data_IF_368801305106
#
_entry.id   IF_368801305106
#
_cell.length_a   1.000
_cell.length_b   1.000
_cell.length_c   1.000
_cell.angle_alpha   90.00
_cell.angle_beta   90.00
_cell.angle_gamma   90.00
#
_symmetry.space_group_name_H-M   'P 1'
#
loop_
_entity.id
_entity.type
_entity.pdbx_description
1 polymer ?
#
# COMPACT_ATOMS: atom_id res chain seq x y z
N UNK A 1 -14.60 -14.12 16.70
CA UNK A 1 -14.42 -13.49 18.02
C UNK A 1 -13.01 -12.51 17.78
N UNK A 2 -13.05 -11.31 18.22
CA UNK A 2 -11.48 -10.70 18.20
C UNK A 2 -11.24 -10.32 19.64
N UNK A 3 -9.96 -10.58 20.75
CA UNK A 3 -10.12 -9.93 21.40
C UNK A 3 -9.30 -8.61 21.09
N UNK A 4 -10.28 -7.57 21.57
CA UNK A 4 -9.39 -6.32 21.66
C UNK A 4 -8.78 -5.60 23.13
N UNK A 5 -7.48 -5.46 23.14
CA UNK A 5 -6.95 -4.84 24.51
C UNK A 5 -6.89 -3.38 24.30
N UNK A 6 -6.80 -2.88 25.33
CA UNK A 6 -7.00 -1.22 25.22
C UNK A 6 -6.38 -0.71 26.93
N UNK A 7 -5.77 0.07 27.17
CA UNK A 7 -4.98 0.53 28.12
C UNK A 7 -6.39 1.86 28.90
N UNK A 8 -6.60 2.11 30.09
CA UNK A 8 -7.52 2.93 30.71
C UNK A 8 -6.41 3.49 31.52
N UNK A 9 -6.93 4.63 32.09
CA UNK A 9 -6.20 4.69 33.20
C UNK A 9 -7.03 4.27 34.92
N UNK A 10 -6.41 3.56 35.71
CA UNK A 10 -7.10 3.31 36.70
C UNK A 10 -7.13 4.47 37.83
N UNK A 11 -7.52 3.74 38.64
CA UNK A 11 -7.54 4.44 39.91
C UNK A 11 -6.27 4.41 40.70
N UNK A 12 -5.74 6.16 40.81
CA UNK A 12 -4.32 6.34 41.24
C UNK A 12 -3.23 6.44 40.04
N UNK A 13 -4.09 6.86 38.45
CA UNK A 13 -2.93 7.24 37.48
C UNK A 13 -2.19 6.36 36.32
N UNK A 14 -2.32 4.99 37.39
CA UNK A 14 -1.38 3.47 36.43
C UNK A 14 -2.46 2.76 35.73
N UNK A 15 -1.66 2.84 34.05
CA UNK A 15 -2.40 2.83 32.93
C UNK A 15 -2.70 0.90 33.58
N UNK A 16 -3.90 0.84 33.57
CA UNK A 16 -4.95 -0.86 33.07
C UNK A 16 -5.34 -0.78 32.00
N UNK A 17 -4.60 -2.00 31.17
CA UNK A 17 -5.16 -3.14 30.08
C UNK A 17 -6.12 -3.71 30.12
N UNK A 18 -7.15 -3.25 29.98
CA UNK A 18 -8.49 -4.06 29.63
C UNK A 18 -8.58 -4.37 28.41
N UNK A 19 -8.98 -6.08 28.16
CA UNK A 19 -9.54 -6.58 27.02
C UNK A 19 -11.02 -6.22 27.34
N UNK A 20 -11.80 -6.23 25.80
CA UNK A 20 -13.00 -6.92 25.45
C UNK A 20 -12.80 -7.83 24.44
N UNK A 21 -13.94 -8.86 23.80
CA UNK A 21 -14.70 -9.65 23.53
C UNK A 21 -15.21 -8.91 22.02
N UNK A 22 -15.11 -8.62 20.88
CA UNK A 22 -15.66 -8.27 19.89
C UNK A 22 -16.06 -9.17 18.50
N UNK A 23 -17.68 -9.06 18.91
CA UNK A 23 -18.36 -10.15 17.37
C UNK A 23 -18.02 -9.48 15.90
N UNK A 24 -17.20 -9.42 15.60
CA UNK A 24 -16.81 -8.35 14.13
C UNK A 24 -17.73 -9.28 13.11
N UNK A 25 -18.97 -8.49 12.33
CA UNK A 25 -19.41 -9.25 11.51
C UNK A 25 -18.95 -9.84 10.61
N UNK A 26 -18.86 -11.22 9.64
CA UNK A 26 -18.23 -11.91 8.57
C UNK A 26 -18.88 -11.40 7.64
N UNK A 27 -18.08 -11.39 6.21
CA UNK A 27 -19.03 -11.19 4.94
C UNK A 27 -18.78 -12.75 4.55
N UNK A 28 -20.54 -13.44 4.66
CA UNK A 28 -20.56 -14.56 4.14
C UNK A 28 -21.52 -15.00 3.14
N UNK A 29 -20.41 -14.20 2.14
CA UNK A 29 -21.13 -14.50 0.61
C UNK A 29 -20.01 -15.25 -0.11
N UNK A 30 -20.81 -16.36 -0.89
CA UNK A 30 -19.82 -17.31 -1.51
C UNK A 30 -18.74 -17.00 -2.53
N UNK A 31 -17.96 -16.90 -2.84
CA UNK A 31 -16.83 -17.18 -4.61
C UNK A 31 -16.01 -15.71 -3.77
N UNK A 32 -15.31 -15.01 -4.77
CA UNK A 32 -14.32 -13.69 -4.82
C UNK A 32 -15.30 -12.72 -4.19
N UNK A 33 -14.65 -12.01 -3.94
CA UNK A 33 -15.34 -10.29 -3.43
C UNK A 33 -14.87 -9.45 -4.47
N UNK A 34 -15.04 -8.20 -4.94
CA UNK A 34 -14.90 -7.12 -5.05
C UNK A 34 -15.32 -5.76 -4.25
N UNK A 35 -14.47 -4.78 -4.84
CA UNK A 35 -14.47 -3.44 -4.13
C UNK A 35 -16.12 -3.02 -3.63
N UNK A 36 -17.39 -3.71 -4.41
CA UNK A 36 -18.04 -3.04 -4.12
C UNK A 36 -19.27 -4.24 -3.02
N UNK A 37 -18.44 -5.53 -3.37
CA UNK A 37 -19.06 -6.18 -2.16
C UNK A 37 -18.64 -5.90 -0.78
N UNK A 38 -17.50 -5.11 -0.82
CA UNK A 38 -16.69 -4.80 0.61
C UNK A 38 -17.77 -3.58 1.30
N UNK A 39 -18.27 -2.19 0.08
CA UNK A 39 -18.86 -1.43 0.34
C UNK A 39 -20.14 -1.57 0.79
N UNK A 40 -20.62 -2.42 0.20
CA UNK A 40 -22.11 -3.28 0.73
C UNK A 40 -22.16 -3.84 1.36
N UNK A 41 -20.88 -4.69 2.51
CA UNK A 41 -20.81 -5.21 3.71
C UNK A 41 -20.43 -3.72 4.61
N UNK A 42 -19.79 -2.62 4.28
CA UNK A 42 -19.89 -1.65 5.41
C UNK A 42 -21.32 -0.82 5.65
N UNK A 43 -21.61 -0.56 3.84
CA UNK A 43 -23.27 0.15 4.54
C UNK A 43 -24.21 -0.74 5.43
N UNK A 44 -24.05 -1.47 4.57
CA UNK A 44 -24.93 -2.81 5.78
C UNK A 44 -24.84 -2.89 7.57
N UNK A 45 -23.53 -3.38 7.77
CA UNK A 45 -23.28 -3.54 9.32
C UNK A 45 -22.41 -2.44 9.64
N UNK A 46 -22.13 -1.24 9.30
CA UNK A 46 -21.91 -0.40 9.71
C UNK A 46 -20.94 -0.17 10.71
N UNK A 47 -19.43 -0.69 10.84
CA UNK A 47 -19.08 -1.04 11.47
C UNK A 47 -18.28 0.22 12.48
N UNK A 48 -17.98 0.58 13.57
CA UNK A 48 -17.70 1.54 14.64
C UNK A 48 -16.63 1.44 13.62
N UNK A 49 -15.95 3.10 13.63
CA UNK A 49 -14.45 3.86 13.66
C UNK A 49 -13.94 3.17 14.75
N UNK A 50 -12.52 3.26 14.37
CA UNK A 50 -11.90 2.58 15.11
C UNK A 50 -11.20 4.18 15.65
N UNK A 51 -11.00 5.29 15.63
CA UNK A 51 -10.33 6.14 15.73
C UNK A 51 -11.37 7.65 15.15
N UNK A 52 -11.45 8.98 15.50
CA UNK A 52 -12.37 9.63 15.28
C UNK A 52 -11.57 10.36 13.87
N UNK A 53 -12.17 10.90 13.04
CA UNK A 53 -11.52 11.85 11.95
C UNK A 53 -9.86 12.67 11.73
N UNK A 54 -8.78 12.42 11.58
CA UNK A 54 -8.06 13.60 11.99
C UNK A 54 -7.68 13.30 13.46
N UNK A 55 -8.10 12.12 13.98
CA UNK A 55 -7.12 12.07 15.91
C UNK A 55 -5.94 11.06 15.53
N UNK A 56 -6.04 10.25 14.47
CA UNK A 56 -5.09 9.46 14.24
C UNK A 56 -4.26 8.60 13.55
N UNK A 57 -3.44 8.46 13.41
CA UNK A 57 -2.96 7.92 11.72
C UNK A 57 -3.31 5.82 11.94
N UNK A 58 -3.50 5.38 11.07
CA UNK A 58 -3.50 3.94 11.08
C UNK A 58 -3.61 3.30 9.37
N UNK A 59 -2.70 3.04 9.42
CA UNK A 59 -2.74 2.20 8.00
C UNK A 59 -3.83 1.50 7.67
N UNK A 60 -4.43 1.66 6.51
CA UNK A 60 -5.84 0.85 6.33
C UNK A 60 -5.88 0.15 4.65
N UNK A 61 -5.86 -0.74 4.50
CA UNK A 61 -5.84 -1.26 3.19
C UNK A 61 -7.50 -0.83 2.54
N UNK A 62 -8.36 -0.58 3.69
CA UNK A 62 -9.85 -0.87 3.15
C UNK A 62 -9.84 1.20 2.69
N UNK A 63 -9.25 1.94 3.08
CA UNK A 63 -9.41 3.23 2.72
C UNK A 63 -8.78 2.93 1.44
N UNK A 64 -8.07 2.90 0.81
CA UNK A 64 -7.27 2.64 -0.53
C UNK A 64 -8.37 2.03 -1.26
N UNK A 65 -9.17 0.74 -1.17
CA UNK A 65 -10.16 0.24 -1.85
C UNK A 65 -11.52 1.15 -1.61
N UNK A 66 -11.95 1.77 -0.75
CA UNK A 66 -12.78 2.63 -1.00
C UNK A 66 -12.46 3.68 -1.73
N UNK A 67 -10.98 4.27 -2.03
CA UNK A 67 -10.98 6.01 -2.84
C UNK A 67 -10.79 5.50 -4.01
N UNK A 68 -10.71 3.97 -4.43
CA UNK A 68 -10.79 3.39 -5.77
C UNK A 68 -12.35 3.51 -6.40
N UNK A 69 -13.29 3.22 -5.25
CA UNK A 69 -14.58 3.11 -5.40
C UNK A 69 -14.62 4.54 -5.84
N UNK A 70 -14.50 5.30 -5.25
CA UNK A 70 -14.46 7.04 -5.36
C UNK A 70 -14.27 7.41 -6.66
N UNK A 71 -13.14 7.29 -7.10
CA UNK A 71 -12.92 7.36 -8.73
C UNK A 71 -13.54 6.84 -9.19
N UNK A 72 -14.09 5.32 -9.59
CA UNK A 72 -14.67 4.76 -10.00
C UNK A 72 -16.37 6.33 -10.40
N UNK A 73 -16.85 6.40 -9.20
CA UNK A 73 -18.49 7.28 -9.00
C UNK A 73 -17.78 8.55 -9.90
N UNK A 74 -16.28 9.47 -9.80
CA UNK A 74 -15.93 10.21 -10.24
C UNK A 74 -15.74 10.26 -11.60
N UNK A 75 -15.23 9.34 -11.97
CA UNK A 75 -15.32 8.79 -13.69
C UNK A 75 -15.86 8.55 -14.61
N UNK A 76 -16.99 7.88 -13.73
CA UNK A 76 -18.12 7.10 -14.67
C UNK A 76 -17.53 5.98 -15.23
N UNK A 77 -16.28 5.15 -14.91
CA UNK A 77 -16.12 4.27 -15.23
C UNK A 77 -15.51 2.91 -14.42
N UNK A 78 -15.19 1.60 -14.51
CA UNK A 78 -14.66 0.92 -13.67
C UNK A 78 -12.54 1.28 -13.21
N UNK A 79 -12.29 1.20 -12.48
CA UNK A 79 -10.77 1.71 -11.78
C UNK A 79 -9.68 0.93 -12.39
N UNK A 80 -10.26 -0.23 -13.28
CA UNK A 80 -9.19 -0.87 -13.72
C UNK A 80 -8.97 -0.25 -15.18
N UNK A 81 -10.31 -0.11 -16.06
CA UNK A 81 -10.06 0.74 -17.13
C UNK A 81 -9.61 2.05 -16.73
N UNK A 82 -9.94 2.97 -16.23
CA UNK A 82 -9.69 4.34 -15.54
C UNK A 82 -8.22 4.03 -15.52
N UNK A 83 -7.14 3.38 -15.04
CA UNK A 83 -6.05 3.28 -14.45
C UNK A 83 -4.74 2.98 -15.96
N UNK A 84 -5.58 2.17 -16.62
CA UNK A 84 -5.04 1.53 -17.80
C UNK A 84 -4.91 2.99 -19.02
N UNK A 85 -6.00 3.39 -19.21
CA UNK A 85 -6.37 4.94 -20.04
C UNK A 85 -5.90 5.70 -19.75
N UNK A 86 -5.72 6.21 -18.55
CA UNK A 86 -5.65 7.59 -17.82
C UNK A 86 -4.18 8.04 -17.50
N UNK A 87 -3.79 6.84 -17.30
CA UNK A 87 -2.42 6.53 -16.45
C UNK A 87 -0.93 5.42 -17.02
N UNK A 88 -1.68 4.31 -17.03
CA UNK A 88 -0.54 3.31 -17.66
C UNK A 88 -0.19 3.79 -19.21
N UNK A 89 -1.49 3.94 -20.15
CA UNK A 89 -1.35 4.20 -21.37
C UNK A 89 -0.41 5.21 -21.86
N UNK A 90 -0.96 6.71 -21.32
CA UNK A 90 0.13 7.89 -21.30
C UNK A 90 1.22 7.94 -21.21
N UNK A 91 1.90 6.93 -20.01
CA UNK A 91 3.16 6.64 -19.80
C UNK A 91 4.14 5.76 -20.15
N UNK A 92 3.17 4.94 -20.99
CA UNK A 92 3.73 3.32 -22.11
C UNK A 92 4.23 2.91 -21.22
N UNK A 93 3.47 2.32 -19.75
CA UNK A 93 3.40 1.43 -19.23
C UNK A 93 2.60 0.17 -20.07
N UNK A 94 3.11 -0.49 -20.69
CA UNK A 94 2.49 -1.40 -21.58
C UNK A 94 2.09 -2.86 -21.21
N UNK A 95 2.80 -2.93 -19.98
CA UNK A 95 2.88 -4.44 -19.41
C UNK A 95 2.30 -4.26 -18.08
N UNK A 96 1.77 -3.15 -17.57
CA UNK A 96 0.90 -2.85 -16.46
C UNK A 96 -0.63 -2.76 -16.31
N UNK A 97 -1.17 -3.72 -15.60
CA UNK A 97 -2.58 -3.68 -15.50
C UNK A 97 -3.35 -3.69 -13.89
N UNK A 98 -4.31 -3.34 -13.84
CA UNK A 98 -5.19 -3.92 -12.37
C UNK A 98 -5.62 -4.89 -12.62
N UNK A 99 -5.72 -6.13 -11.68
CA UNK A 99 -6.20 -7.59 -11.74
C UNK A 99 -7.30 -7.37 -11.24
N UNK A 100 -8.70 -7.78 -11.45
CA UNK A 100 -9.95 -7.66 -11.38
C UNK A 100 -10.46 -9.40 -11.50
N UNK A 101 -12.12 -9.38 -10.60
CA UNK A 101 -12.58 -10.75 -10.95
C UNK A 101 -12.54 -10.60 -12.40
N UNK A 102 -12.18 -9.65 -13.54
CA UNK A 102 -12.68 -9.94 -15.14
C UNK A 102 -11.36 -10.88 -15.56
N UNK A 103 -9.93 -10.85 -14.56
CA UNK A 103 -9.12 -11.74 -15.29
C UNK A 103 -8.80 -12.58 -15.02
N UNK A 104 -10.02 -13.66 -13.96
CA UNK A 104 -9.66 -14.65 -13.23
C UNK A 104 -9.22 -15.88 -14.50
N UNK A 105 -9.20 -15.88 -15.57
CA UNK A 105 -8.64 -16.87 -17.09
C UNK A 105 -7.21 -16.67 -17.00
N UNK A 106 -6.47 -15.61 -16.68
CA UNK A 106 -5.69 -15.07 -16.88
C UNK A 106 -4.49 -15.32 -15.62
N UNK A 107 -5.45 -14.98 -14.69
CA UNK A 107 -4.64 -14.96 -13.19
C UNK A 107 -3.08 -15.99 -13.55
N UNK A 108 -2.22 -15.09 -12.92
CA UNK A 108 -0.38 -15.72 -12.81
C UNK A 108 -0.39 -15.91 -11.41
N UNK A 109 -0.19 -17.30 -10.83
CA UNK A 109 -0.08 -18.04 -8.95
C UNK A 109 1.15 -16.70 -8.75
N UNK A 110 1.38 -16.31 -7.42
CA UNK A 110 2.45 -16.22 -6.94
C UNK A 110 2.43 -17.61 -6.61
N UNK A 111 3.76 -17.75 -5.56
CA UNK A 111 4.26 -18.53 -5.13
C UNK A 111 4.70 -18.36 -3.52
N UNK A 112 4.76 -19.93 -2.60
CA UNK A 112 5.04 -19.97 -1.43
C UNK A 112 6.93 -19.75 -1.38
N UNK A 113 7.34 -20.04 -0.38
CA UNK A 113 9.18 -20.10 -0.65
C UNK A 113 9.17 -21.28 -0.93
N UNK A 114 8.57 -22.50 -0.70
CA UNK A 114 8.60 -23.92 -1.07
C UNK A 114 8.31 -24.16 -2.61
N UNK A 115 7.95 -23.33 -3.52
CA UNK A 115 7.72 -23.57 -4.91
C UNK A 115 6.21 -23.28 -5.07
N UNK A 116 5.63 -23.53 -4.05
CA UNK A 116 4.11 -24.47 -4.74
C UNK A 116 2.88 -22.64 -4.50
N UNK A 117 1.95 -23.41 -5.74
CA UNK A 117 1.55 -21.94 -5.96
C UNK A 117 0.45 -21.70 -5.22
N UNK A 118 0.20 -20.41 -4.98
CA UNK A 118 -0.86 -19.68 -4.24
C UNK A 118 -2.32 -20.24 -5.16
N UNK A 119 -3.33 -20.38 -4.40
CA UNK A 119 -4.39 -20.53 -4.73
C UNK A 119 -4.97 -19.14 -4.82
N UNK A 120 -6.38 -18.74 -5.73
CA UNK A 120 -6.90 -17.42 -6.05
C UNK A 120 -7.77 -17.24 -4.21
N UNK A 121 -7.91 -16.58 -3.61
CA UNK A 121 -8.55 -16.57 -2.57
C UNK A 121 -9.54 -15.17 -2.70
N UNK A 122 -10.83 -15.40 -1.56
CA UNK A 122 -11.83 -14.38 -1.53
C UNK A 122 -11.74 -13.21 -1.71
N UNK A 123 -10.71 -12.58 -1.26
CA UNK A 123 -10.08 -11.21 -1.65
C UNK A 123 -9.38 -10.45 -2.68
N UNK A 124 -9.13 -11.55 -3.43
CA UNK A 124 -8.01 -11.05 -4.45
C UNK A 124 -8.52 -10.54 -5.86
N UNK A 125 -9.26 -10.39 -5.51
CA UNK A 125 -10.53 -8.99 -6.37
C UNK A 125 -10.90 -8.02 -5.93
N UNK A 126 -9.93 -7.48 -5.14
CA UNK A 126 -10.26 -6.31 -4.49
C UNK A 126 -9.03 -5.48 -4.51
N UNK A 127 -9.49 -4.18 -5.13
CA UNK A 127 -8.07 -3.59 -5.88
C UNK A 127 -8.22 -2.04 -5.30
N UNK A 128 -6.91 -1.32 -5.72
CA UNK A 128 -6.78 0.14 -4.57
C UNK A 128 -6.24 -0.34 -3.83
N UNK A 129 -5.87 -0.68 -3.00
CA UNK A 129 -5.00 -1.32 -1.94
C UNK A 129 -3.91 -2.46 -1.79
N UNK A 130 -4.09 -3.46 -3.51
CA UNK A 130 -3.38 -4.40 -3.97
C UNK A 130 -3.77 -4.22 -5.71
N UNK A 131 -2.71 -5.24 -6.28
CA UNK A 131 -3.02 -5.75 -7.49
C UNK A 131 -3.04 -4.56 -8.83
N UNK A 132 -2.10 -3.84 -8.65
CA UNK A 132 -1.67 -3.84 -9.52
C UNK A 132 -0.09 -4.24 -10.24
N UNK A 133 -0.53 -5.15 -11.38
CA UNK A 133 0.65 -5.90 -11.53
C UNK A 133 1.64 -5.48 -12.72
N UNK A 134 2.79 -5.63 -12.89
CA UNK A 134 3.79 -4.25 -13.36
C UNK A 134 4.93 -4.88 -13.44
N UNK A 135 5.93 -4.42 -14.73
CA UNK A 135 7.05 -4.73 -14.68
C UNK A 135 7.81 -3.30 -13.71
N UNK A 136 9.77 -4.20 -14.06
CA UNK A 136 10.13 -2.64 -13.47
C UNK A 136 10.22 -1.91 -14.28
N UNK A 137 10.44 -2.17 -15.39
CA UNK A 137 10.42 -0.93 -17.04
C UNK A 137 9.34 -0.19 -16.59
N UNK A 138 7.87 -0.80 -16.53
CA UNK A 138 6.62 0.22 -16.84
C UNK A 138 7.11 1.01 -15.33
N UNK A 139 7.00 0.25 -13.55
CA UNK A 139 7.73 1.37 -12.90
C UNK A 139 8.62 2.64 -12.86
N UNK A 140 9.64 1.64 -13.85
CA UNK A 140 10.83 3.02 -14.25
C UNK A 140 10.18 4.12 -14.70
N UNK A 141 9.45 4.34 -15.40
CA UNK A 141 8.46 5.32 -16.36
C UNK A 141 7.41 5.80 -15.70
N UNK A 142 6.72 5.12 -14.32
CA UNK A 142 5.58 6.15 -13.35
C UNK A 142 7.30 6.80 -12.96
N UNK A 143 8.02 6.59 -12.39
CA UNK A 143 9.08 6.88 -11.31
C UNK A 143 9.67 8.59 -12.40
N UNK A 144 9.85 8.14 -13.54
CA UNK A 144 10.35 9.23 -14.50
C UNK A 144 9.35 9.99 -14.56
N UNK A 145 7.88 9.94 -14.43
CA UNK A 145 6.83 10.70 -14.71
C UNK A 145 6.90 11.50 -13.60
N UNK A 146 6.73 10.96 -11.97
CA UNK A 146 6.78 11.71 -10.87
C UNK A 146 8.37 12.73 -11.21
N UNK A 147 9.41 12.61 -11.31
CA UNK A 147 10.26 13.38 -11.45
C UNK A 147 10.03 14.49 -12.09
N UNK A 148 9.54 13.92 -13.53
CA UNK A 148 9.34 15.34 -14.84
C UNK A 148 8.00 16.26 -14.03
N UNK A 149 7.35 15.83 -12.98
CA UNK A 149 5.81 16.08 -13.28
C UNK A 149 5.19 16.53 -14.54
N UNK A 150 5.16 15.62 -15.25
CA UNK A 150 4.43 15.71 -16.34
C UNK A 150 3.05 14.75 -16.07
N UNK A 151 3.10 14.03 -15.11
CA UNK A 151 1.33 13.80 -15.12
C UNK A 151 0.74 14.11 -13.62
N UNK A 152 1.60 14.12 -12.56
CA UNK A 152 1.24 15.44 -11.00
C UNK A 152 2.11 15.98 -10.90
N UNK A 153 1.67 17.26 -10.91
CA UNK A 153 2.23 18.28 -10.35
C UNK A 153 3.14 18.64 -9.31
N UNK A 154 4.35 18.86 -9.47
CA UNK A 154 5.54 18.77 -8.11
C UNK A 154 5.01 18.99 -6.89
N UNK A 155 3.89 20.47 -6.31
CA UNK A 155 3.33 20.78 -5.35
C UNK A 155 2.48 19.70 -5.19
N UNK A 156 1.66 18.82 -5.44
CA UNK A 156 0.77 17.81 -5.36
C UNK A 156 1.89 16.81 -4.56
N UNK A 157 2.68 16.26 -5.75
CA UNK A 157 3.73 15.54 -4.98
C UNK A 157 4.30 15.77 -3.81
N UNK A 158 4.65 17.08 -3.81
CA UNK A 158 5.24 17.40 -2.54
C UNK A 158 4.28 17.00 -1.01
N UNK A 159 2.62 17.75 -1.40
CA UNK A 159 2.08 16.99 -0.45
C UNK A 159 1.69 15.95 -0.41
N UNK A 160 1.70 14.72 -1.35
CA UNK A 160 1.16 13.35 -0.69
C UNK A 160 3.32 12.96 -0.33
N UNK A 161 4.04 13.36 0.21
CA UNK A 161 5.41 13.61 0.93
C UNK A 161 5.16 14.12 2.09
N UNK A 162 4.47 14.77 2.67
CA UNK A 162 3.91 15.28 3.65
C UNK A 162 3.78 14.31 4.80
N UNK A 163 4.67 14.53 6.33
CA UNK A 163 4.71 13.41 7.65
C UNK A 163 2.72 13.49 7.72
N UNK A 164 2.03 12.45 7.89
CA UNK A 164 0.84 12.66 8.36
C UNK A 164 0.79 11.81 9.57
N UNK A 165 1.39 10.92 9.93
CA UNK A 165 2.00 10.01 11.04
C UNK A 165 2.93 10.77 12.45
N UNK A 166 2.24 11.75 12.84
CA UNK A 166 2.92 12.37 13.64
C UNK A 166 2.72 12.15 15.13
N UNK A 167 1.75 10.91 15.34
CA UNK A 167 1.53 10.80 16.91
C UNK A 167 2.46 10.69 18.09
N UNK A 168 3.43 10.22 17.04
CA UNK A 168 4.90 10.22 18.08
C UNK A 168 5.53 10.46 17.10
N UNK A 169 7.07 10.55 17.71
CA UNK A 169 8.39 11.30 17.15
C UNK A 169 8.84 10.16 16.69
N UNK A 170 9.48 10.27 15.25
CA UNK A 170 10.29 8.74 14.66
C UNK A 170 10.91 9.10 13.64
N UNK A 171 11.78 8.70 12.89
CA UNK A 171 12.10 9.19 11.58
C UNK A 171 11.41 8.04 10.51
N UNK A 172 10.57 7.57 10.98
CA UNK A 172 9.98 6.94 10.05
C UNK A 172 8.20 7.07 10.12
N UNK A 173 8.06 7.57 9.10
CA UNK A 173 6.77 8.21 8.85
C UNK A 173 5.50 7.98 7.52
N UNK A 174 4.33 8.31 7.35
CA UNK A 174 4.10 7.88 6.40
C UNK A 174 2.96 8.99 5.67
N UNK A 175 3.14 9.72 4.61
CA UNK A 175 2.39 10.48 4.10
C UNK A 175 0.86 10.01 3.20
N UNK A 176 0.66 10.71 2.23
CA UNK A 176 -0.35 10.11 1.10
C UNK A 176 -0.25 9.10 -0.09
N UNK A 177 0.09 7.50 0.56
CA UNK A 177 -0.15 6.62 0.16
C UNK A 177 1.57 6.28 0.06
N UNK A 178 2.47 6.64 1.07
CA UNK A 178 4.07 6.78 0.77
C UNK A 178 4.51 6.57 2.34
N UNK A 179 5.33 5.61 2.30
CA UNK A 179 5.69 5.62 3.31
C UNK A 179 7.34 6.15 3.75
N UNK A 180 7.71 7.03 4.72
CA UNK A 180 8.66 8.15 4.74
C UNK A 180 10.01 7.37 5.10
N UNK A 181 11.67 7.56 5.03
CA UNK A 181 11.98 7.59 6.28
C UNK A 181 12.68 9.29 6.14
N UNK A 182 12.95 9.89 7.17
CA UNK A 182 13.39 11.40 7.21
C UNK A 182 14.37 11.48 8.12
N UNK A 183 15.67 11.96 7.67
CA UNK A 183 16.89 12.21 8.07
C UNK A 183 17.16 13.53 8.05
N UNK A 184 18.48 14.12 8.42
CA UNK A 184 18.24 15.92 8.41
C UNK A 184 18.94 15.56 7.15
N UNK A 185 19.67 14.74 6.21
CA UNK A 185 19.98 15.54 5.52
C UNK A 185 19.44 14.41 3.77
N UNK A 186 18.69 13.43 4.07
CA UNK A 186 18.05 13.00 3.37
C UNK A 186 16.60 12.58 3.51
N UNK A 187 15.70 12.77 2.78
CA UNK A 187 14.17 11.84 2.94
C UNK A 187 13.88 10.96 1.56
N UNK A 188 13.71 9.48 2.21
CA UNK A 188 13.79 8.17 1.45
C UNK A 188 12.33 8.59 1.39
N UNK A 189 11.91 8.16 0.14
CA UNK A 189 9.85 8.06 0.07
C UNK A 189 10.10 6.85 -1.02
N UNK A 190 8.91 5.82 -0.20
CA UNK A 190 9.44 4.21 -0.64
C UNK A 190 7.93 3.55 -0.04
N UNK A 191 7.11 2.71 -0.86
CA UNK A 191 6.22 1.60 -0.64
C UNK A 191 6.70 -0.21 -0.19
N UNK A 192 6.28 -0.68 0.17
CA UNK A 192 6.68 -1.86 0.13
C UNK A 192 5.35 -2.78 -0.41
N UNK A 193 5.50 -3.87 -1.24
CA UNK A 193 4.17 -4.51 -1.12
C UNK A 193 4.52 -5.75 -0.88
N UNK A 194 3.45 -6.62 -0.44
CA UNK A 194 3.23 -7.83 0.14
C UNK A 194 2.13 -8.50 0.07
N UNK A 195 1.24 -9.15 -0.85
CA UNK A 195 0.08 -10.25 -0.70
C UNK A 195 0.45 -11.77 -1.55
N UNK A 196 0.17 -12.94 -0.49
CA UNK A 196 0.71 -13.73 -1.11
C UNK A 196 2.27 -14.18 -1.34
N UNK A 197 2.47 -14.70 -2.36
CA UNK A 197 3.93 -14.91 -2.35
C UNK A 197 4.82 -13.49 -3.35
N UNK A 198 3.42 -12.37 -3.28
CA UNK A 198 4.37 -11.51 -4.43
C UNK A 198 5.06 -10.49 -3.05
N UNK A 199 5.72 -10.65 -3.85
CA UNK A 199 6.87 -9.08 -3.01
C UNK A 199 7.15 -8.19 -3.84
N UNK A 200 6.98 -6.74 -3.29
CA UNK A 200 7.67 -5.59 -4.22
C UNK A 200 8.62 -4.77 -3.52
N UNK A 201 9.46 -4.13 -3.70
CA UNK A 201 10.34 -2.96 -3.17
C UNK A 201 10.18 -1.56 -4.22
N UNK A 202 9.36 -0.50 -3.57
CA UNK A 202 9.74 0.68 -5.01
C UNK A 202 10.63 1.85 -3.81
N UNK A 203 11.64 2.15 -4.06
CA UNK A 203 12.15 3.18 -2.55
C UNK A 203 13.35 4.05 -3.85
N UNK A 204 12.56 5.09 -2.97
CA UNK A 204 13.02 6.43 -4.09
C UNK A 204 13.72 7.19 -3.59
N UNK A 205 15.41 7.69 -3.64
CA UNK A 205 16.13 8.46 -3.02
C UNK A 205 16.24 10.14 -3.88
N UNK A 206 15.32 10.47 -3.18
CA UNK A 206 14.48 11.40 -3.49
C UNK A 206 15.91 12.68 -4.19
N UNK A 207 16.89 12.82 -2.97
CA UNK A 207 18.10 13.93 -3.41
C UNK A 207 19.12 13.74 -4.47
N UNK A 208 19.27 12.56 -4.70
CA UNK A 208 20.32 11.85 -5.50
C UNK A 208 19.39 11.21 -6.80
N UNK A 209 17.95 11.64 -7.27
CA UNK A 209 17.32 10.86 -7.93
C UNK A 209 17.64 9.43 -8.31
N UNK A 210 18.32 9.12 -7.60
CA UNK A 210 17.60 6.84 -7.58
C UNK A 210 16.75 6.74 -7.37
N UNK A 211 16.35 5.36 -8.19
CA UNK A 211 15.12 5.06 -7.27
C UNK A 211 15.47 2.89 -7.34
N UNK A 212 14.92 2.10 -6.74
CA UNK A 212 15.19 0.77 -6.37
C UNK A 212 14.16 0.26 -6.71
N UNK A 213 13.89 -0.62 -7.59
CA UNK A 213 12.21 -1.79 -8.04
C UNK A 213 12.58 -2.60 -8.03
N UNK A 214 12.42 -3.53 -7.29
CA UNK A 214 12.42 -4.79 -6.86
C UNK A 214 10.90 -5.54 -6.93
N UNK A 215 10.87 -6.51 -7.92
CA UNK A 215 9.71 -7.50 -8.22
C UNK A 215 9.84 -9.10 -7.54
N UNK A 216 9.19 -9.50 -6.76
CA UNK A 216 9.13 -10.71 -6.87
C UNK A 216 7.83 -11.76 -7.08
N UNK A 217 7.76 -12.93 -7.42
CA UNK A 217 5.86 -13.51 -7.01
C UNK A 217 6.41 -14.37 -6.51
N UNK A 218 7.89 -14.94 -5.99
CA UNK A 218 8.02 -15.98 -5.03
C UNK A 218 7.93 -15.22 -3.52
N UNK A 219 7.18 -15.50 -2.50
CA UNK A 219 7.37 -15.30 -1.23
C UNK A 219 9.28 -14.79 -0.41
N UNK A 220 9.82 -13.88 -0.55
CA UNK A 220 10.92 -13.90 0.15
C UNK A 220 11.22 -12.70 1.10
N UNK A 221 11.17 -12.22 1.92
CA UNK A 221 11.49 -11.35 3.02
C UNK A 221 12.37 -10.58 2.63
N UNK A 222 14.20 -11.16 2.25
CA UNK A 222 14.84 -10.44 1.87
C UNK A 222 15.52 -9.94 0.60
N UNK A 223 13.74 -9.49 -0.09
CA UNK A 223 13.21 -8.79 -0.97
C UNK A 223 13.53 -7.15 -0.14
N UNK A 224 13.38 -7.15 0.69
CA UNK A 224 13.31 -5.39 1.32
C UNK A 224 14.60 -5.08 2.12
N UNK A 225 15.54 -6.31 1.93
CA UNK A 225 16.77 -5.52 2.38
C UNK A 225 17.62 -4.92 1.13
N UNK A 226 17.08 -5.27 -0.09
CA UNK A 226 17.17 -4.56 -1.60
C UNK A 226 17.72 -2.66 -1.55
N UNK A 227 17.06 -1.88 -0.39
CA UNK A 227 17.34 -1.08 -0.52
C UNK A 227 18.89 -0.62 0.41
N UNK A 228 19.19 -1.53 0.97
CA UNK A 228 20.90 -1.96 1.52
C UNK A 228 21.45 -1.19 0.03
N UNK A 229 21.01 -1.98 -0.72
CA UNK A 229 22.02 -1.62 -2.00
C UNK A 229 22.63 -0.28 -2.18
N UNK A 230 21.59 0.99 -2.31
CA UNK A 230 22.09 1.81 -2.24
C UNK A 230 23.00 2.19 -1.51
N UNK A 231 23.63 2.26 -0.15
CA UNK A 231 25.24 2.14 0.21
C UNK A 231 26.53 2.18 -0.53
N UNK A 232 26.15 1.19 -1.67
CA UNK A 232 27.19 0.74 -3.07
C UNK A 232 27.24 1.97 -4.12
N UNK A 233 25.81 2.80 -3.62
CA UNK A 233 26.20 3.72 -4.88
C UNK A 233 26.08 5.36 -4.14
N UNK A 234 25.88 5.32 -2.78
CA UNK A 234 24.71 6.88 -2.48
C UNK A 234 26.27 7.12 -1.39
N UNK A 235 26.90 8.40 -1.70
CA UNK A 235 28.16 8.59 -1.04
C UNK A 235 27.26 9.16 0.73
N UNK A 236 27.79 8.64 1.50
CA UNK A 236 26.74 8.84 2.99
C UNK A 236 25.88 7.94 3.50
N UNK A 237 25.47 7.11 2.76
CA UNK A 237 24.05 6.55 3.19
C UNK A 237 23.97 5.30 4.40
N UNK A 238 23.80 5.96 5.37
CA UNK A 238 23.58 4.82 6.08
C UNK A 238 22.79 3.73 6.17
N UNK A 239 23.14 2.38 5.77
CA UNK A 239 22.26 1.16 5.62
C UNK A 239 21.54 0.98 6.68
N UNK A 240 22.46 0.74 8.27
CA UNK A 240 21.79 0.38 9.72
C UNK A 240 20.54 1.15 9.93
N UNK A 241 20.14 2.38 9.05
CA UNK A 241 18.63 3.11 9.61
C UNK A 241 17.87 2.60 8.61
N UNK A 242 17.92 1.29 7.53
CA UNK A 242 17.14 1.28 7.53
C UNK A 242 16.40 -0.55 7.70
N UNK A 243 16.85 -0.80 8.75
CA UNK A 243 16.59 -2.26 9.80
C UNK A 243 15.04 -1.78 10.17
N UNK A 244 13.99 -2.26 9.49
CA UNK A 244 12.97 -2.77 9.60
C UNK A 244 12.68 -4.45 10.47
#
# INVERSE_FOLDING_TARGET
KKVQSYKVKGKKGKLITKTRTIQLPVIVKPGLLNNQDMLNFMVKYKPSLIFKPNSSFTYSNTNFSLLALIIEKIVGKDYPSYMKESIFKPLGMKNTSVFSKKDINIYQPSYYANNNPYNIEKFDCIYGDKNIYSTVRDLLLWDQALYKGSYIKQTTLQMAFEPGSNDKPSIHNYGLGWRMLIQPDQKIIYHNGWWHGNNSVFTRFIKDTATIIVLGNRFNRNIYKAKNIAASFLKGFDSTILAE
#
